data_IF_854321340288
#
_entry.id   IF_854321340288
#
_cell.length_a   1.000
_cell.length_b   1.000
_cell.length_c   1.000
_cell.angle_alpha   90.00
_cell.angle_beta   90.00
_cell.angle_gamma   90.00
#
_symmetry.space_group_name_H-M   'P 1'
#
loop_
_entity.id
_entity.type
_entity.pdbx_description
1 polymer ?
#
# COMPACT_ATOMS: atom_id res chain seq x y z
N UNK A 1 1.00 5.50 -0.84
CA UNK A 1 0.61 4.24 -0.06
C UNK A 1 1.05 4.51 1.65
N UNK A 2 2.75 4.88 1.82
CA UNK A 2 3.28 5.16 3.04
C UNK A 2 2.23 5.89 3.84
N UNK A 3 1.89 6.69 3.83
CA UNK A 3 0.38 7.56 4.58
C UNK A 3 -0.62 6.82 4.76
N UNK A 4 -1.22 6.20 4.04
CA UNK A 4 -2.48 4.99 4.26
C UNK A 4 -1.99 3.74 4.71
N UNK A 5 -0.79 3.31 5.06
CA UNK A 5 -0.25 2.02 5.74
C UNK A 5 -0.61 1.99 6.83
N UNK A 6 -1.04 3.14 7.92
CA UNK A 6 -1.40 2.99 9.29
C UNK A 6 -0.16 2.26 10.17
N UNK A 7 1.03 3.47 9.72
CA UNK A 7 2.28 3.22 10.49
C UNK A 7 2.48 4.09 11.66
N UNK A 8 2.56 3.62 12.77
CA UNK A 8 2.44 3.96 14.12
C UNK A 8 3.22 5.30 14.31
N UNK A 9 4.53 5.76 13.35
CA UNK A 9 5.27 6.60 14.09
C UNK A 9 6.05 7.02 12.11
N UNK A 10 7.55 7.77 12.35
CA UNK A 10 8.16 8.26 11.53
C UNK A 10 9.32 6.96 11.41
N UNK A 11 9.90 6.72 12.31
CA UNK A 11 10.92 5.95 11.97
C UNK A 11 10.12 4.28 11.18
N UNK A 12 8.92 3.72 11.97
CA UNK A 12 8.28 3.12 10.99
C UNK A 12 8.64 3.23 9.75
N UNK A 13 7.47 3.96 9.49
CA UNK A 13 7.23 4.68 7.73
C UNK A 13 9.29 4.76 6.97
N UNK A 14 10.21 5.27 7.71
CA UNK A 14 11.49 5.30 7.00
C UNK A 14 11.90 3.51 6.81
N UNK A 15 11.54 2.86 7.41
CA UNK A 15 12.62 1.37 7.44
C UNK A 15 11.28 1.00 6.47
N UNK A 16 9.93 1.04 6.02
CA UNK A 16 9.51 0.64 5.18
C UNK A 16 9.70 1.00 3.96
N UNK A 17 9.85 2.73 3.74
CA UNK A 17 10.61 3.21 2.38
C UNK A 17 12.09 2.49 2.35
N UNK A 18 12.24 2.51 3.47
CA UNK A 18 14.20 1.79 2.92
C UNK A 18 14.12 0.37 2.26
N UNK A 19 12.89 -0.46 3.21
CA UNK A 19 12.57 -1.80 2.60
C UNK A 19 12.34 -1.97 1.21
N UNK A 20 11.28 -1.22 0.83
CA UNK A 20 10.79 -0.99 -0.42
C UNK A 20 11.65 -0.37 -1.56
N UNK A 21 12.23 0.48 -1.34
CA UNK A 21 13.36 1.08 -2.45
C UNK A 21 14.54 0.34 -2.60
N UNK A 22 14.97 -0.66 -1.83
CA UNK A 22 16.07 -1.89 -2.24
C UNK A 22 15.46 -2.80 -3.31
N UNK A 23 14.13 -2.97 -3.68
CA UNK A 23 13.21 -3.79 -4.32
C UNK A 23 13.19 -3.09 -6.09
N UNK A 24 13.45 -3.86 -7.09
CA UNK A 24 12.54 -3.52 -8.46
C UNK A 24 11.35 -3.27 -8.12
N UNK A 25 10.76 -2.49 -9.07
CA UNK A 25 9.22 -2.37 -9.82
C UNK A 25 8.43 -3.13 -9.12
N UNK A 26 8.46 -4.54 -9.60
CA UNK A 26 7.50 -5.45 -9.54
C UNK A 26 7.63 -6.16 -7.80
N UNK A 27 8.71 -6.25 -7.22
CA UNK A 27 8.79 -6.75 -5.93
C UNK A 27 8.34 -5.71 -5.29
N UNK A 28 8.30 -4.86 -5.45
CA UNK A 28 7.86 -3.57 -4.35
C UNK A 28 6.50 -3.62 -4.53
N UNK A 29 5.63 -3.59 -5.64
CA UNK A 29 4.02 -3.62 -5.79
C UNK A 29 3.80 -5.25 -5.27
N UNK A 30 4.38 -6.03 -5.32
CA UNK A 30 4.11 -7.18 -4.85
C UNK A 30 4.05 -7.14 -3.51
N UNK A 31 5.27 -6.56 -3.01
CA UNK A 31 5.42 -6.46 -1.34
C UNK A 31 4.06 -5.51 -0.93
N UNK A 32 3.78 -4.32 -1.41
CA UNK A 32 2.41 -3.56 -1.23
C UNK A 32 1.39 -4.65 -0.96
N UNK A 33 1.23 -5.32 -2.17
CA UNK A 33 0.01 -6.36 -1.97
C UNK A 33 -0.09 -7.26 -0.98
N UNK A 34 1.06 -8.47 -0.81
CA UNK A 34 1.04 -9.12 0.11
C UNK A 34 1.27 -8.65 1.38
N UNK A 35 1.76 -7.32 1.50
CA UNK A 35 1.92 -6.64 3.25
C UNK A 35 3.29 -6.75 3.16
N UNK A 36 3.61 -6.22 4.39
CA UNK A 36 5.33 -6.22 4.75
C UNK A 36 5.35 -6.93 5.91
N UNK A 37 5.93 -8.07 6.21
CA UNK A 37 6.12 -8.66 7.48
C UNK A 37 7.63 -7.75 8.56
N UNK A 38 6.88 -7.78 9.96
CA UNK A 38 8.11 -7.49 10.94
C UNK A 38 9.34 -8.05 10.77
N UNK A 39 8.99 -9.44 10.68
CA UNK A 39 10.12 -10.50 10.43
C UNK A 39 11.05 -10.10 9.01
N UNK A 40 10.54 -9.52 8.02
CA UNK A 40 11.76 -8.53 7.06
C UNK A 40 12.63 -7.32 6.89
N UNK A 41 12.10 -6.96 7.89
CA UNK A 41 12.29 -5.45 8.03
C UNK A 41 13.62 -5.37 9.06
N UNK A 42 13.42 -6.42 10.00
CA UNK A 42 14.31 -6.88 10.84
C UNK A 42 15.95 -7.65 10.28
N UNK A 43 15.37 -8.20 9.13
CA UNK A 43 16.09 -8.90 8.49
C UNK A 43 17.34 -7.90 8.00
N UNK A 44 16.87 -6.34 7.47
CA UNK A 44 17.84 -5.91 6.71
C UNK A 44 18.50 -4.65 7.94
N UNK A 45 18.54 -5.25 9.21
CA UNK A 45 19.77 -3.96 9.59
C UNK A 45 19.05 -3.33 10.23
N UNK A 46 17.82 -2.94 9.93
CA UNK A 46 17.14 -1.56 10.42
C UNK A 46 17.89 -1.55 11.81
N UNK A 47 17.88 -0.42 12.64
CA UNK A 47 17.68 0.02 14.03
C UNK A 47 16.45 0.03 14.75
N UNK A 48 15.35 -0.42 13.86
CA UNK A 48 14.00 -0.41 14.02
C UNK A 48 13.38 -1.57 14.60
N UNK A 49 13.94 -2.51 15.04
CA UNK A 49 13.89 -3.78 16.01
C UNK A 49 13.13 -3.34 17.26
N UNK A 50 14.04 -2.48 17.77
CA UNK A 50 13.55 -1.79 19.33
C UNK A 50 12.44 -1.30 19.20
N UNK A 51 12.22 -0.30 18.11
CA UNK A 51 10.90 0.52 18.50
C UNK A 51 9.48 -0.55 17.75
N UNK A 52 9.96 -1.34 17.05
CA UNK A 52 8.63 -2.55 16.70
C UNK A 52 8.39 -3.21 17.79
N UNK A 53 9.65 -3.59 18.95
CA UNK A 53 9.10 -4.21 19.91
C UNK A 53 7.85 -4.08 20.71
N UNK A 54 7.89 -2.86 21.21
CA UNK A 54 6.65 -1.88 21.78
C UNK A 54 5.15 -2.28 21.34
N UNK A 55 4.91 -2.71 20.20
CA UNK A 55 3.34 -3.22 19.71
C UNK A 55 3.53 -4.03 19.69
N UNK A 56 2.51 -4.46 19.73
CA UNK A 56 1.77 -6.31 20.17
C UNK A 56 2.86 -7.16 19.45
N UNK A 57 3.32 -7.90 20.21
CA UNK A 57 4.72 -9.06 19.80
C UNK A 57 3.59 -10.37 18.59
N UNK A 58 2.51 -9.98 18.96
CA UNK A 58 1.46 -11.21 18.28
C UNK A 58 0.96 -11.02 17.24
N UNK A 59 1.28 -9.71 16.86
CA UNK A 59 1.08 -9.05 15.04
C UNK A 59 2.10 -9.30 14.14
N UNK A 60 1.95 -10.50 12.94
CA UNK A 60 3.20 -10.40 12.19
C UNK A 60 3.04 -8.88 11.30
N UNK A 61 2.75 -8.31 11.25
CA UNK A 61 2.56 -7.90 10.14
C UNK A 61 3.05 -5.85 10.45
N UNK A 62 3.76 -5.21 9.47
CA UNK A 62 4.10 -3.57 9.97
C UNK A 62 3.33 -2.96 9.17
N UNK A 63 3.01 -3.44 7.40
CA UNK A 63 1.84 -3.33 6.69
C UNK A 63 1.08 -4.11 6.30
N UNK A 64 -0.53 -4.25 6.52
CA UNK A 64 -1.24 -5.33 6.38
C UNK A 64 -1.29 -5.37 5.19
N UNK A 65 -1.15 -7.08 5.09
CA UNK A 65 -2.04 -7.20 3.08
C UNK A 65 -3.25 -6.40 2.66
N UNK A 66 -3.13 -6.27 1.41
CA UNK A 66 -4.56 -5.53 0.85
C UNK A 66 -5.34 -7.08 0.58
N UNK A 67 -6.37 -7.04 1.27
CA UNK A 67 -7.42 -8.44 1.35
C UNK A 67 -8.25 -8.59 0.19
N UNK A 68 -8.54 -7.80 -0.61
CA UNK A 68 -9.43 -7.82 -1.60
C UNK A 68 -9.37 -7.09 -3.10
N UNK A 69 -8.07 -7.42 -3.55
CA UNK A 69 -7.17 -6.46 -4.68
C UNK A 69 -8.82 -7.17 -6.26
N UNK A 70 -8.67 -8.35 -5.99
CA UNK A 70 -9.56 -9.48 -6.87
C UNK A 70 -10.98 -8.66 -6.86
N UNK A 71 -11.38 -7.71 -6.52
CA UNK A 71 -12.37 -7.26 -6.76
C UNK A 71 -12.75 -5.64 -7.10
N UNK A 72 -12.13 -5.21 -8.22
CA UNK A 72 -12.21 -4.18 -8.54
C UNK A 72 -13.14 -3.45 -8.66
N UNK A 73 -14.53 -3.87 -8.65
CA UNK A 73 -15.75 -2.90 -8.60
C UNK A 73 -15.81 -2.16 -7.11
N UNK A 74 -15.51 -2.96 -6.02
CA UNK A 74 -14.85 -2.08 -4.51
C UNK A 74 -14.61 -0.57 -4.78
N UNK A 75 -13.03 -0.71 -5.01
CA UNK A 75 -11.91 0.18 -5.43
C UNK A 75 -12.66 1.21 -6.19
N UNK A 76 -12.89 1.00 -7.54
CA UNK A 76 -13.30 2.02 -7.94
C UNK A 76 -14.10 1.25 -9.18
N UNK A 77 -14.76 2.44 -10.25
CA UNK A 77 -16.15 2.31 -10.77
C UNK A 77 -16.20 3.15 -11.94
N UNK A 78 -16.42 2.57 -13.77
CA UNK A 78 -16.60 3.23 -14.53
C UNK A 78 -18.03 3.67 -14.69
N UNK A 79 -18.02 5.25 -15.04
CA UNK A 79 -19.36 6.34 -15.24
C UNK A 79 -18.91 6.79 -16.74
N UNK A 80 -19.89 6.17 -17.68
CA UNK A 80 -19.43 6.89 -18.73
C UNK A 80 -18.27 6.76 -19.26
N UNK A 81 -17.74 7.66 -19.71
CA UNK A 81 -16.50 7.69 -20.33
C UNK A 81 -15.20 8.48 -18.87
N UNK A 82 -15.57 8.39 -17.71
CA UNK A 82 -14.44 8.17 -16.83
C UNK A 82 -14.98 7.21 -15.80
N UNK A 83 -13.95 7.38 -14.80
CA UNK A 83 -13.64 6.49 -13.70
C UNK A 83 -13.69 7.08 -12.55
N UNK A 84 -14.43 6.86 -11.30
CA UNK A 84 -14.69 7.49 -10.09
C UNK A 84 -14.01 6.27 -8.98
N UNK A 85 -13.23 6.68 -8.35
CA UNK A 85 -12.38 6.30 -7.60
C UNK A 85 -12.97 6.49 -5.74
N UNK A 86 -13.48 5.33 -5.63
CA UNK A 86 -14.35 5.03 -4.36
C UNK A 86 -13.12 5.51 -2.81
N UNK A 87 -14.02 5.86 -1.41
CA UNK A 87 -12.90 5.61 -0.48
C UNK A 87 -13.68 4.86 0.40
N UNK A 88 -12.84 3.88 0.51
CA UNK A 88 -13.21 2.68 1.24
C UNK A 88 -13.24 2.65 2.45
N UNK A 89 -14.23 1.79 3.44
CA UNK A 89 -14.83 2.02 4.66
C UNK A 89 -13.69 1.61 5.50
N UNK A 90 -13.06 0.65 5.32
CA UNK A 90 -12.04 0.41 6.12
C UNK A 90 -10.60 1.02 5.81
N UNK A 91 -9.81 1.09 6.88
CA UNK A 91 -8.29 1.84 6.73
C UNK A 91 -7.78 0.86 5.80
N UNK A 92 -7.60 -0.43 6.19
CA UNK A 92 -6.67 -1.28 5.46
C UNK A 92 -6.75 -1.53 4.33
N UNK A 93 -7.86 -1.27 3.36
CA UNK A 93 -8.80 -1.62 2.09
C UNK A 93 -8.66 -0.04 1.44
N UNK A 94 -8.54 1.17 2.22
CA UNK A 94 -8.29 2.24 1.33
C UNK A 94 -6.88 2.33 -0.20
N UNK A 95 -5.72 1.64 0.62
CA UNK A 95 -4.77 1.21 0.38
C UNK A 95 -4.73 0.73 -1.86
N UNK A 96 -6.12 0.08 -1.85
CA UNK A 96 -6.61 -0.96 -2.85
C UNK A 96 -7.04 -0.18 -4.04
N UNK A 97 -7.43 1.71 -3.47
CA UNK A 97 -7.51 2.77 -4.40
C UNK A 97 -6.65 3.19 -5.28
N UNK A 98 -5.64 2.88 -4.42
CA UNK A 98 -4.33 3.08 -4.53
C UNK A 98 -3.76 2.97 -6.45
N UNK A 99 -4.11 1.61 -6.36
CA UNK A 99 -3.97 1.17 -7.92
C UNK A 99 -4.77 1.99 -8.62
N UNK A 100 -5.95 2.31 -8.54
CA UNK A 100 -7.02 2.84 -10.07
C UNK A 100 -6.47 4.02 -9.54
N UNK A 101 -5.84 4.72 -8.88
CA UNK A 101 -5.42 6.09 -8.75
C UNK A 101 -3.90 6.14 -10.14
N UNK A 102 -3.54 5.18 -9.56
CA UNK A 102 -1.98 5.38 -10.94
C UNK A 102 -2.70 4.32 -12.47
N UNK A 103 -3.76 3.75 -12.17
CA UNK A 103 -3.77 3.45 -13.72
C UNK A 103 -4.69 3.94 -14.29
N UNK A 104 -5.41 5.02 -13.63
CA UNK A 104 -6.42 5.75 -14.20
C UNK A 104 -6.32 7.46 -14.09
N UNK A 105 -5.45 7.57 -13.61
CA UNK A 105 -4.24 9.30 -13.60
C UNK A 105 -4.15 9.07 -15.24
N UNK A 106 -4.41 10.62 -15.42
CA UNK A 106 -4.30 11.05 -17.29
C UNK A 106 -2.78 10.60 -17.10
N UNK A 107 -2.18 10.03 -17.71
CA UNK A 107 -0.85 9.79 -18.55
C UNK A 107 -1.24 9.81 -19.68
N UNK A 108 -0.71 10.29 -20.54
CA UNK A 108 -0.87 10.67 -22.21
C UNK A 108 -0.98 9.07 -22.42
N UNK A 109 -0.55 8.35 -22.22
CA UNK A 109 -0.11 6.72 -22.68
C UNK A 109 -1.34 5.54 -21.93
N UNK A 110 -2.27 5.91 -20.88
CA UNK A 110 -2.46 4.81 -20.87
C UNK A 110 -4.10 4.79 -21.09
N UNK A 111 -4.80 5.77 -20.21
CA UNK A 111 -6.15 6.55 -20.33
C UNK A 111 -6.50 7.83 -20.61
N UNK A 112 -7.15 8.03 -21.48
CA UNK A 112 -7.90 9.37 -21.90
C UNK A 112 -9.02 9.73 -20.92
N UNK A 113 -9.22 8.69 -20.30
CA UNK A 113 -10.57 9.26 -19.16
C UNK A 113 -10.23 9.33 -17.83
N UNK A 114 -10.26 10.33 -18.04
CA UNK A 114 -9.98 11.57 -16.51
C UNK A 114 -10.84 10.85 -15.33
N UNK A 115 -10.44 10.96 -13.80
CA UNK A 115 -11.06 10.54 -12.65
C UNK A 115 -12.26 11.80 -12.56
N UNK A 116 -13.56 11.18 -12.33
CA UNK A 116 -14.44 11.92 -11.91
C UNK A 116 -14.45 11.85 -10.76
#
# INVERSE_FOLDING_TARGET
>A
FLDEAGLPDEAARDAVEEYLSGMNDREMVAAMMAGIRRSDLRKQGSRLSDHLSAVDEDYPFAVDPMPNLYFTRDPFATIGTGVSIHKMHTVTRNRETLFGKYIFEPSENICPCGIV
#
